data_IF_028275222630
#
_entry.id   IF_028275222630
#
_cell.length_a   1.000
_cell.length_b   1.000
_cell.length_c   1.000
_cell.angle_alpha   90.00
_cell.angle_beta   90.00
_cell.angle_gamma   90.00
#
_symmetry.space_group_name_H-M   'P 1'
#
loop_
_entity.id
_entity.type
_entity.pdbx_description
1 polymer ?
#
# COMPACT_ATOMS: atom_id res chain seq x y z
N UNK A 1 22.82 6.16 -18.91
CA UNK A 1 22.94 5.86 -17.89
C UNK A 1 22.67 7.43 -16.53
N UNK A 2 23.86 7.63 -16.70
CA UNK A 2 24.22 9.06 -15.58
C UNK A 2 23.34 10.30 -15.92
N UNK A 3 23.14 10.40 -16.81
CA UNK A 3 22.04 11.48 -17.29
C UNK A 3 20.43 11.07 -16.78
N UNK A 4 19.95 9.73 -17.08
CA UNK A 4 18.96 9.80 -16.29
C UNK A 4 18.54 9.44 -14.90
N UNK A 5 19.37 9.25 -13.97
CA UNK A 5 19.60 9.09 -12.77
C UNK A 5 19.83 10.68 -12.14
N UNK A 6 20.31 11.69 -12.89
CA UNK A 6 20.15 13.16 -12.82
C UNK A 6 18.88 13.60 -13.05
N UNK A 7 18.58 13.52 -14.16
CA UNK A 7 17.20 13.61 -14.28
C UNK A 7 16.09 13.64 -13.46
N UNK A 8 16.21 12.64 -13.21
CA UNK A 8 15.58 11.60 -12.04
C UNK A 8 15.37 11.93 -10.66
N UNK A 9 16.93 12.37 -10.07
CA UNK A 9 16.91 13.04 -8.65
C UNK A 9 16.36 14.66 -9.07
N UNK A 10 16.43 15.30 -10.13
CA UNK A 10 16.01 16.30 -10.24
C UNK A 10 14.45 16.60 -10.27
N UNK A 11 13.80 15.41 -10.85
CA UNK A 11 12.31 15.39 -10.94
C UNK A 11 11.54 15.24 -9.49
N UNK A 12 12.45 14.46 -8.67
CA UNK A 12 12.02 13.94 -7.22
C UNK A 12 12.42 14.92 -6.85
N UNK A 13 13.56 15.47 -6.44
CA UNK A 13 13.62 16.61 -5.86
C UNK A 13 12.26 18.27 -5.81
N UNK A 14 12.26 18.34 -6.99
CA UNK A 14 11.34 18.99 -7.48
C UNK A 14 9.99 18.90 -7.17
N UNK A 15 9.22 17.87 -7.15
CA UNK A 15 7.91 17.48 -6.41
C UNK A 15 7.65 16.65 -5.50
N UNK A 16 7.95 16.95 -4.53
CA UNK A 16 7.80 16.33 -3.16
C UNK A 16 6.50 15.12 -3.40
N UNK A 17 5.34 15.09 -3.64
CA UNK A 17 4.74 14.41 -3.96
C UNK A 17 4.77 13.04 -4.50
N UNK A 18 6.33 12.99 -4.91
CA UNK A 18 6.38 11.82 -5.63
C UNK A 18 6.80 10.92 -4.04
N UNK A 19 7.41 11.37 -3.07
CA UNK A 19 7.81 10.51 -1.91
C UNK A 19 6.00 10.71 -1.09
N UNK A 20 5.33 11.93 -1.29
CA UNK A 20 4.11 11.65 -0.40
C UNK A 20 3.25 10.42 -0.99
N UNK A 21 3.40 9.61 -1.78
CA UNK A 21 2.95 8.83 -2.64
C UNK A 21 3.33 7.22 -1.83
N UNK A 22 4.74 7.52 -1.70
CA UNK A 22 5.05 6.00 -1.20
C UNK A 22 5.11 5.91 0.31
N UNK A 23 4.73 7.52 1.13
CA UNK A 23 4.16 7.28 2.70
C UNK A 23 2.97 6.94 2.88
N UNK A 24 2.24 7.38 2.07
CA UNK A 24 0.77 7.02 1.72
C UNK A 24 0.68 5.29 1.65
N UNK A 25 1.11 5.18 0.44
CA UNK A 25 1.20 3.41 0.57
C UNK A 25 1.25 2.68 1.89
N UNK A 26 2.67 3.35 2.12
CA UNK A 26 3.22 2.60 3.35
C UNK A 26 1.88 2.84 4.87
N UNK A 27 1.73 4.01 4.81
CA UNK A 27 0.56 4.21 6.22
C UNK A 27 -0.56 3.39 5.89
N UNK A 28 -1.06 3.88 4.45
CA UNK A 28 -2.42 2.97 3.69
C UNK A 28 -2.07 1.37 4.26
N UNK A 29 -1.42 0.63 4.02
CA UNK A 29 -1.12 -0.57 4.49
C UNK A 29 -0.82 -0.92 5.61
N UNK A 30 -0.41 -0.24 6.73
CA UNK A 30 -0.03 0.10 8.00
C UNK A 30 -1.44 0.15 8.58
N UNK A 31 -2.30 0.84 8.22
CA UNK A 31 -3.76 0.60 8.52
C UNK A 31 -4.71 -0.31 8.60
N UNK A 32 -4.46 -0.82 6.81
CA UNK A 32 -5.12 -2.30 6.93
C UNK A 32 -4.78 -3.42 7.55
N UNK A 33 -3.57 -3.31 8.10
CA UNK A 33 -2.83 -4.43 8.88
C UNK A 33 -3.47 -4.19 10.25
N UNK A 34 -3.52 -2.80 10.94
CA UNK A 34 -3.94 -2.78 12.22
C UNK A 34 -5.84 -3.42 11.84
N UNK A 35 -6.30 -3.16 11.06
CA UNK A 35 -7.83 -3.16 10.81
C UNK A 35 -7.64 -5.04 10.97
N UNK A 36 -7.19 -5.35 9.94
CA UNK A 36 -6.77 -6.84 9.95
C UNK A 36 -7.49 -7.33 10.90
N UNK A 37 -6.59 -7.54 11.83
CA UNK A 37 -5.92 -7.42 13.33
C UNK A 37 -6.94 -7.75 13.90
N UNK A 38 -7.98 -6.69 14.55
CA UNK A 38 -9.10 -5.91 15.20
C UNK A 38 -10.42 -6.98 14.67
N UNK A 39 -10.12 -7.13 13.14
CA UNK A 39 -11.63 -7.96 12.37
C UNK A 39 -11.37 -9.45 13.21
N UNK A 40 -10.19 -10.03 12.64
CA UNK A 40 -9.62 -11.45 13.76
C UNK A 40 -9.80 -11.16 14.75
N UNK A 41 -9.84 -10.50 15.64
CA UNK A 41 -9.89 -10.50 17.34
C UNK A 41 -11.55 -10.43 17.10
N UNK A 42 -12.55 -10.15 16.56
CA UNK A 42 -13.98 -9.94 17.00
C UNK A 42 -14.68 -11.18 16.09
N UNK A 43 -14.12 -11.68 15.57
CA UNK A 43 -14.56 -12.77 14.60
C UNK A 43 -14.08 -14.44 15.88
N UNK A 44 -12.79 -14.21 16.27
CA UNK A 44 -12.66 -14.93 17.30
C UNK A 44 -13.26 -15.03 18.41
N UNK A 45 -13.11 -13.68 18.87
CA UNK A 45 -14.62 -13.75 20.10
C UNK A 45 -16.22 -14.03 19.83
N UNK A 46 -16.64 -14.09 18.62
CA UNK A 46 -17.85 -14.55 18.43
C UNK A 46 -17.87 -16.13 18.14
N UNK A 47 -16.97 -16.52 17.15
CA UNK A 47 -16.77 -18.19 17.19
C UNK A 47 -16.84 -19.13 18.27
N UNK A 48 -16.49 -18.88 19.99
CA UNK A 48 -16.58 -19.28 20.94
C UNK A 48 -16.29 -20.69 20.85
N UNK A 49 -14.97 -20.62 19.81
CA UNK A 49 -14.69 -22.00 20.19
C UNK A 49 -13.09 -22.61 20.69
N UNK A 50 -12.97 -23.27 20.84
CA UNK A 50 -11.19 -23.81 20.71
C UNK A 50 -10.45 -24.35 19.18
N UNK A 51 -11.40 -24.66 18.59
CA UNK A 51 -11.06 -25.98 17.52
C UNK A 51 -10.42 -24.72 16.40
N UNK A 52 -8.92 -25.20 16.74
CA UNK A 52 -7.92 -24.25 15.81
C UNK A 52 -8.67 -24.15 13.98
N UNK A 53 -8.79 -25.64 13.57
CA UNK A 53 -9.19 -25.59 12.18
C UNK A 53 -10.21 -25.17 12.06
N UNK A 54 -11.23 -24.27 12.68
CA UNK A 54 -12.50 -24.09 12.38
C UNK A 54 -11.82 -22.33 12.68
N UNK A 55 -11.53 -21.99 13.54
CA UNK A 55 -10.71 -20.87 13.44
C UNK A 55 -9.83 -20.00 12.41
N UNK A 56 -8.86 -21.14 12.00
CA UNK A 56 -8.00 -20.83 10.87
C UNK A 56 -9.09 -20.74 9.47
N UNK A 57 -10.15 -21.73 9.19
CA UNK A 57 -10.95 -21.75 7.87
C UNK A 57 -11.92 -20.11 8.19
N UNK A 58 -12.09 -19.57 9.40
CA UNK A 58 -12.52 -18.71 9.38
C UNK A 58 -11.93 -17.26 9.16
N UNK A 59 -10.70 -17.19 9.71
CA UNK A 59 -9.76 -16.54 9.32
C UNK A 59 -8.64 -16.32 7.94
N UNK A 60 -8.94 -17.44 7.46
CA UNK A 60 -8.22 -17.58 6.29
C UNK A 60 -8.73 -16.84 4.95
N UNK A 61 -10.25 -16.34 4.37
CA UNK A 61 -11.00 -15.76 3.78
C UNK A 61 -10.80 -14.61 3.71
N UNK A 62 -10.66 -13.63 4.90
CA UNK A 62 -10.28 -12.64 5.78
C UNK A 62 -9.01 -11.73 5.16
N UNK A 63 -8.37 -13.04 5.74
CA UNK A 63 -6.90 -12.11 5.78
C UNK A 63 -6.29 -12.35 4.05
N UNK A 64 -6.86 -13.15 3.21
CA UNK A 64 -6.87 -12.93 1.96
C UNK A 64 -7.12 -11.54 1.11
N UNK A 65 -8.68 -11.16 1.93
CA UNK A 65 -9.07 -9.86 1.59
C UNK A 65 -8.07 -8.88 1.72
N UNK A 66 -7.81 -8.94 2.80
CA UNK A 66 -7.04 -7.91 3.49
C UNK A 66 -5.29 -7.91 2.87
N UNK A 67 -4.93 -9.09 2.21
CA UNK A 67 -3.46 -9.39 1.73
C UNK A 67 -4.33 -8.25 -0.14
N UNK A 68 -4.95 -8.45 -0.81
CA UNK A 68 -5.14 -8.24 -1.81
C UNK A 68 -5.72 -6.49 -1.69
N UNK A 69 -6.50 -6.23 -0.61
CA UNK A 69 -6.39 -4.86 -0.15
C UNK A 69 -5.48 -3.78 -0.34
N UNK A 70 -4.23 -4.66 0.49
CA UNK A 70 -2.57 -3.70 0.32
C UNK A 70 -2.20 -3.81 -1.24
N UNK A 71 -1.85 -5.24 -1.96
CA UNK A 71 -1.58 -5.17 -3.20
C UNK A 71 -2.09 -3.58 -3.92
N UNK A 72 -3.48 -3.49 -3.52
CA UNK A 72 -4.28 -2.42 -4.53
C UNK A 72 -3.91 -0.96 -3.71
N UNK A 73 -4.12 -1.12 -2.90
CA UNK A 73 -2.85 0.30 -2.22
C UNK A 73 -1.90 0.63 -2.28
N UNK A 74 -0.89 -0.24 -2.76
CA UNK A 74 0.58 -0.33 -3.22
C UNK A 74 0.45 0.40 -4.41
N UNK A 75 -0.34 -0.78 -5.70
CA UNK A 75 -0.70 -0.70 -6.95
C UNK A 75 -1.10 0.88 -7.23
N UNK A 76 -2.17 1.30 -6.49
CA UNK A 76 -2.41 3.03 -6.73
C UNK A 76 -1.50 3.90 -6.19
N UNK A 77 -0.73 3.61 -4.89
CA UNK A 77 1.01 4.79 -4.62
C UNK A 77 1.55 4.36 -5.78
N UNK A 78 2.23 3.60 -6.17
CA UNK A 78 2.77 3.45 -7.57
C UNK A 78 2.30 4.19 -9.02
N UNK A 79 1.08 4.26 -9.17
CA UNK A 79 0.18 4.68 -10.38
C UNK A 79 0.17 6.33 -10.17
N UNK A 80 -0.31 6.64 -8.88
CA UNK A 80 0.42 8.01 -8.39
C UNK A 80 1.44 8.58 -8.76
N UNK A 81 2.42 7.92 -7.88
CA UNK A 81 3.86 7.88 -8.19
C UNK A 81 4.33 8.28 -9.57
N UNK A 82 4.16 7.54 -10.23
CA UNK A 82 4.57 7.26 -11.67
C UNK A 82 3.17 8.40 -12.39
N UNK A 83 2.30 8.87 -12.18
CA UNK A 83 1.67 9.81 -12.36
C UNK A 83 2.29 11.51 -12.38
N UNK A 84 2.45 11.77 -11.04
CA UNK A 84 3.24 12.73 -10.53
C UNK A 84 4.95 13.49 -11.18
N UNK A 85 5.46 11.99 -11.44
CA UNK A 85 7.05 11.81 -12.32
C UNK A 85 6.48 12.56 -13.46
N UNK A 86 5.72 11.50 -14.17
CA UNK A 86 5.63 12.10 -15.73
C UNK A 86 5.07 13.56 -15.75
N UNK A 87 3.71 14.00 -14.60
CA UNK A 87 3.74 15.66 -15.02
C UNK A 87 4.71 16.71 -14.79
N UNK A 88 5.71 16.29 -14.02
CA UNK A 88 7.32 16.76 -13.24
C UNK A 88 7.83 16.88 -14.54
N UNK A 89 7.81 15.46 -15.34
CA UNK A 89 8.87 15.55 -16.44
C UNK A 89 8.52 16.25 -17.61
N UNK A 90 6.93 16.81 -18.10
CA UNK A 90 6.54 17.33 -18.87
C UNK A 90 6.68 18.83 -18.56
N UNK A 91 6.85 19.19 -17.10
CA UNK A 91 7.09 20.47 -17.00
C UNK A 91 8.76 20.84 -17.24
N UNK A 92 9.45 20.35 -16.97
CA UNK A 92 10.64 20.60 -17.16
C UNK A 92 11.18 20.77 -18.29
N UNK A 93 10.22 20.20 -19.44
CA UNK A 93 10.86 19.92 -20.76
C UNK A 93 12.06 18.93 -21.28
N UNK A 94 11.92 17.71 -19.91
CA UNK A 94 12.24 16.60 -20.86
C UNK A 94 11.39 15.38 -21.61
#
# INVERSE_FOLDING_TARGET
>A
MKDFFLNFTRIVENNPRIYWSIIFGIAGCLVLFVAEIVHVQNILADLHTKDQNLMRAAIEPISSQYKWSRIVVIVAAMLWSNFEYLKSKKKLGF
#
